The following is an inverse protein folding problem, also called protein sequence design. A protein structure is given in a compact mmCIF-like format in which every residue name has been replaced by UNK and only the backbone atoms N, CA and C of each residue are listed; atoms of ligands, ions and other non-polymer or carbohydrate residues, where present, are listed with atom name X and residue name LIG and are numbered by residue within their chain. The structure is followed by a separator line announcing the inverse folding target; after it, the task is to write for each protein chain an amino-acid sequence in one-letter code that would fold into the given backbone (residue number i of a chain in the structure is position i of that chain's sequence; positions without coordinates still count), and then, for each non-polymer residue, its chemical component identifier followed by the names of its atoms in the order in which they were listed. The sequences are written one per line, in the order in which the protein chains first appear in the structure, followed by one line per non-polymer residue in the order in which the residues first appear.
data_IF_682638574478
#
_entry.id   IF_682638574478
#
_cell.length_a   1.000
_cell.length_b   1.000
_cell.length_c   1.000
_cell.angle_alpha   90.00
_cell.angle_beta   90.00
_cell.angle_gamma   90.00
#
_symmetry.space_group_name_H-M   'P 1'
#
loop_
_entity.id
_entity.type
_entity.pdbx_description
1 polymer ?
#
# COMPACT_ATOMS: atom_id res chain seq x y z
N UNK A 1 0.40 -10.15 -7.42
CA UNK A 1 -0.88 -10.50 -7.99
C UNK A 1 -1.75 -9.12 -9.07
N UNK A 2 -1.95 -9.69 -10.15
CA UNK A 2 -2.28 -9.14 -11.13
C UNK A 2 -3.78 -8.09 -10.78
N UNK A 3 -4.29 -8.77 -10.25
CA UNK A 3 -6.11 -8.82 -9.70
C UNK A 3 -5.97 -7.47 -8.90
N UNK A 4 -5.18 -7.33 -7.57
CA UNK A 4 -5.58 -6.22 -7.10
C UNK A 4 -4.27 -4.93 -7.43
N UNK A 5 -3.74 -4.95 -8.58
CA UNK A 5 -3.27 -3.84 -9.45
C UNK A 5 -4.24 -3.35 -10.44
N UNK A 6 -4.70 -4.25 -11.13
CA UNK A 6 -6.01 -3.50 -12.19
C UNK A 6 -7.23 -3.19 -10.81
N UNK A 7 -7.75 -3.72 -9.33
CA UNK A 7 -8.94 -3.39 -9.00
C UNK A 7 -8.53 -2.30 -8.94
N UNK A 8 -7.38 -1.48 -7.91
CA UNK A 8 -6.79 -0.27 -7.36
C UNK A 8 -6.52 0.60 -9.10
N UNK A 9 -6.29 0.21 -10.24
CA UNK A 9 -6.23 1.00 -11.46
C UNK A 9 -7.80 1.51 -12.03
N UNK A 10 -8.38 0.58 -11.58
CA UNK A 10 -10.26 0.37 -12.02
C UNK A 10 -11.41 0.85 -11.14
N UNK A 11 -10.47 1.54 -10.34
CA UNK A 11 -11.09 2.09 -8.98
C UNK A 11 -12.12 3.67 -8.77
N UNK A 12 -13.10 3.83 -8.75
CA UNK A 12 -13.73 5.03 -8.91
C UNK A 12 -12.94 5.89 -8.15
N UNK A 13 -12.70 7.10 -8.67
CA UNK A 13 -11.63 7.92 -7.58
C UNK A 13 -11.98 8.30 -6.16
N UNK A 14 -13.44 8.18 -6.22
CA UNK A 14 -14.09 8.60 -4.49
C UNK A 14 -13.01 7.16 -3.72
N UNK A 15 -13.06 6.10 -3.84
CA UNK A 15 -12.39 4.65 -3.25
C UNK A 15 -10.98 5.17 -3.45
N UNK A 16 -10.38 5.69 -4.23
CA UNK A 16 -8.93 6.32 -4.24
C UNK A 16 -8.33 6.96 -3.42
N UNK A 17 -9.14 7.70 -2.32
CA UNK A 17 -8.78 8.89 -1.45
C UNK A 17 -9.02 7.72 -0.11
N UNK A 18 -9.57 6.72 -0.17
CA UNK A 18 -10.31 6.44 0.85
C UNK A 18 -9.01 5.33 1.69
N UNK A 19 -9.18 5.77 3.11
CA UNK A 19 -7.82 5.10 3.90
C UNK A 19 -7.76 3.46 3.50
N UNK A 20 -8.98 2.79 3.98
CA UNK A 20 -9.11 1.43 3.96
C UNK A 20 -8.70 0.96 2.82
N UNK A 21 -8.79 1.81 1.64
CA UNK A 21 -8.68 1.07 0.46
C UNK A 21 -7.17 0.83 0.19
N UNK A 22 -6.68 2.15 0.67
CA UNK A 22 -5.21 2.57 0.13
C UNK A 22 -4.67 1.85 0.82
N UNK A 23 -4.68 1.46 2.20
CA UNK A 23 -4.19 0.76 3.42
C UNK A 23 -4.45 -0.82 2.78
N UNK A 24 -5.56 -1.06 2.53
CA UNK A 24 -5.38 -2.67 2.21
C UNK A 24 -4.85 -2.85 0.67
N UNK A 25 -4.52 -1.88 -0.07
CA UNK A 25 -3.64 -2.07 -1.34
C UNK A 25 -2.05 -1.99 -1.27
N UNK A 26 -1.73 -1.66 -0.05
CA UNK A 26 -0.86 -1.35 0.35
C UNK A 26 -0.49 -2.79 0.96
N UNK A 27 -0.87 -3.36 2.02
CA UNK A 27 -0.78 -4.91 2.19
C UNK A 27 -0.51 -5.45 1.47
N UNK A 28 -1.54 -6.20 0.71
CA UNK A 28 -1.25 -6.75 -0.49
C UNK A 28 -0.17 -6.75 -1.14
N UNK A 29 0.26 -5.71 -1.65
CA UNK A 29 1.16 -5.18 -2.61
C UNK A 29 2.96 -5.85 -2.09
N UNK A 30 2.76 -5.41 -0.53
CA UNK A 30 3.58 -5.57 -0.05
C UNK A 30 3.92 -6.88 0.54
N UNK A 31 2.86 -7.60 0.52
CA UNK A 31 2.72 -8.73 0.96
C UNK A 31 3.14 -9.69 -0.26
N UNK A 32 2.99 -9.89 -1.11
CA UNK A 32 3.38 -10.03 -3.03
C UNK A 32 5.15 -8.95 -3.87
N UNK A 33 5.59 -8.69 -2.58
CA UNK A 33 7.04 -7.72 -2.86
C UNK A 33 6.97 -6.85 -3.79
N UNK A 34 5.40 -6.38 -4.38
CA UNK A 34 6.10 -5.04 -5.08
C UNK A 34 5.77 -3.79 -4.18
N UNK A 35 7.02 -3.69 -3.65
CA UNK A 35 7.43 -2.90 -2.46
C UNK A 35 6.92 -1.51 -3.04
N UNK A 36 7.44 -1.27 -4.27
CA UNK A 36 8.07 -0.14 -5.15
C UNK A 36 5.93 0.86 -5.17
N UNK A 37 5.33 -0.16 -5.64
CA UNK A 37 4.13 0.38 -6.03
C UNK A 37 3.12 0.56 -5.00
N UNK A 38 3.44 -0.05 -3.19
CA UNK A 38 3.11 -0.05 -2.13
C UNK A 38 3.31 1.52 -1.55
N UNK A 39 5.12 1.96 -1.94
CA UNK A 39 5.63 2.81 -1.61
C UNK A 39 4.73 4.29 -2.59
N UNK A 40 4.76 3.70 -3.93
CA UNK A 40 3.74 4.89 -4.42
C UNK A 40 2.61 5.02 -4.63
N UNK A 41 1.48 4.29 -4.00
CA UNK A 41 0.11 4.84 -3.23
C UNK A 41 0.39 5.46 -1.76
N UNK A 42 1.11 4.78 -0.89
CA UNK A 42 1.51 5.26 0.70
C UNK A 42 1.90 6.93 0.46
N UNK A 43 3.24 7.26 -1.00
CA UNK A 43 3.10 8.49 -0.88
C UNK A 43 2.16 9.24 -1.43
N UNK A 44 1.42 8.93 -2.54
CA UNK A 44 0.00 9.79 -3.19
C UNK A 44 -0.92 10.07 -2.08
N UNK A 45 -0.94 9.54 -0.54
CA UNK A 45 -1.92 9.74 0.35
C UNK A 45 -2.09 10.45 0.86
N UNK A 46 -2.77 12.10 0.68
CA UNK A 46 -2.83 13.10 1.13
C UNK A 46 -3.09 13.56 2.58
N UNK A 47 -3.50 12.42 3.85
CA UNK A 47 -3.57 11.85 4.53
C UNK A 47 -3.11 10.36 4.92
N UNK A 48 -2.09 10.12 6.47
CA UNK A 48 -1.32 9.34 6.44
C UNK A 48 -1.95 9.07 8.00
N UNK A 49 -2.13 7.76 8.42
CA UNK A 49 -2.35 7.54 10.01
C UNK A 49 -1.63 6.42 10.22
N UNK A 50 -2.08 5.99 11.28
CA UNK A 50 -1.17 4.73 12.43
C UNK A 50 -1.36 3.67 11.65
N UNK A 51 -2.39 3.54 11.25
CA UNK A 51 -2.60 1.98 10.40
C UNK A 51 -2.16 2.47 8.81
N UNK A 52 -1.81 2.67 8.32
CA UNK A 52 -0.96 3.28 6.92
C UNK A 52 0.49 2.77 7.47
N UNK A 53 1.08 3.68 8.46
CA UNK A 53 2.39 3.43 8.89
C UNK A 53 2.93 1.91 8.86
N UNK A 54 2.06 1.16 9.70
CA UNK A 54 1.97 0.27 10.25
C UNK A 54 2.11 -0.90 9.46
N UNK A 55 1.58 -0.65 8.23
CA UNK A 55 1.24 -1.32 7.17
C UNK A 55 2.57 -1.38 6.04
N UNK A 56 3.28 -0.08 5.87
CA UNK A 56 4.53 -0.24 5.23
C UNK A 56 5.83 -0.43 6.35
N UNK A 57 5.84 -0.46 7.56
CA UNK A 57 6.86 -1.23 8.11
C UNK A 57 6.40 -2.75 8.30
N UNK A 58 5.60 -3.21 8.52
CA UNK A 58 5.23 -4.90 8.64
C UNK A 58 5.51 -5.11 6.83
N UNK A 59 4.96 -4.13 5.81
CA UNK A 59 5.39 -5.10 4.85
C UNK A 59 7.08 -4.55 4.72
N UNK A 60 7.44 -3.83 5.07
CA UNK A 60 9.22 -3.67 4.52
C UNK A 60 9.94 -5.07 5.30
N UNK A 61 9.30 -5.13 6.61
CA UNK A 61 10.19 -6.25 7.60
C UNK A 61 9.65 -7.90 6.82
N UNK A 62 8.55 -8.02 6.26
CA UNK A 62 7.98 -9.03 5.80
C UNK A 62 8.95 -9.33 4.08
N UNK A 63 9.55 -8.41 3.81
CA UNK A 63 10.57 -8.29 2.57
C UNK A 63 11.62 -7.79 2.84
N UNK A 64 12.48 -8.11 4.25
CA UNK A 64 14.06 -8.43 4.57
C UNK A 64 14.46 -6.40 4.14
N UNK A 65 13.50 -5.77 3.99
CA UNK A 65 13.84 -4.23 3.68
C UNK A 65 14.22 -3.86 5.11
N UNK A 66 14.78 -4.33 6.09
CA UNK A 66 15.14 -3.90 7.23
C UNK A 66 15.26 -2.01 8.16
N UNK A 67 16.57 -1.73 6.62
CA UNK A 67 16.65 -0.32 6.50
C UNK A 67 15.43 0.70 6.39
N UNK A 68 14.15 0.25 5.54
CA UNK A 68 12.92 1.10 5.51
C UNK A 68 12.38 1.00 6.38
N UNK A 69 12.00 0.17 7.47
CA UNK A 69 11.34 -0.37 8.30
C UNK A 69 11.32 0.61 9.56
#
# INVERSE_FOLDING_TARGET
MKIGKKLLAEMPEIYRNDHITSTSAIHMLMKFGDVESAERIFRSMKKKNIITYGAMVKGYVGNEMFEKA
#
